data_IF_527712286211
#
_entry.id   IF_527712286211
#
_cell.length_a   1.000
_cell.length_b   1.000
_cell.length_c   1.000
_cell.angle_alpha   90.00
_cell.angle_beta   90.00
_cell.angle_gamma   90.00
#
_symmetry.space_group_name_H-M   'P 1'
#
loop_
_entity.id
_entity.type
_entity.pdbx_description
1 polymer ?
#
# COMPACT_ATOMS: atom_id res chain seq x y z
N UNK A 1 -14.17 13.50 -13.68
CA UNK A 1 -14.38 13.91 -12.52
C UNK A 1 -15.23 14.38 -11.77
N UNK A 2 -15.28 15.01 -10.76
CA UNK A 2 -16.95 15.99 -10.29
C UNK A 2 -16.53 17.33 -10.68
N UNK A 3 -16.78 18.08 -10.51
CA UNK A 3 -16.28 19.86 -11.29
C UNK A 3 -15.76 20.34 -10.39
N UNK A 4 -16.50 20.40 -9.22
CA UNK A 4 -16.11 20.96 -7.75
C UNK A 4 -14.57 20.25 -7.43
N UNK A 5 -14.57 19.19 -7.08
CA UNK A 5 -13.58 18.07 -6.84
C UNK A 5 -11.93 18.67 -7.77
N UNK A 6 -12.00 18.63 -9.49
CA UNK A 6 -11.85 18.87 -9.88
C UNK A 6 -11.36 21.00 -9.99
N UNK A 7 -11.89 21.56 -9.72
CA UNK A 7 -11.55 22.93 -8.97
C UNK A 7 -10.56 23.24 -7.84
N UNK A 8 -11.08 22.33 -6.93
CA UNK A 8 -10.15 22.59 -6.08
C UNK A 8 -9.12 21.94 -6.37
N UNK A 9 -8.88 20.83 -7.22
CA UNK A 9 -7.08 20.15 -7.35
C UNK A 9 -6.53 21.20 -8.15
N UNK A 10 -7.41 22.01 -9.16
CA UNK A 10 -6.23 23.42 -9.71
C UNK A 10 -6.63 24.29 -9.12
N UNK A 11 -6.49 24.15 -7.83
CA UNK A 11 -6.38 25.10 -6.75
C UNK A 11 -4.95 24.52 -6.35
N UNK A 12 -4.72 23.11 -5.73
CA UNK A 12 -4.03 22.78 -5.46
C UNK A 12 -2.18 22.91 -6.35
N UNK A 13 -2.98 22.63 -7.73
CA UNK A 13 -2.24 22.33 -8.88
C UNK A 13 -2.42 23.33 -9.95
N UNK A 14 -1.61 24.53 -9.85
CA UNK A 14 -2.34 25.74 -10.52
C UNK A 14 -1.47 25.55 -12.31
N UNK A 15 -0.43 25.01 -11.88
CA UNK A 15 0.25 24.69 -13.31
C UNK A 15 0.93 23.25 -13.09
N UNK A 16 1.12 22.94 -14.86
CA UNK A 16 1.73 21.64 -14.97
C UNK A 16 2.97 21.17 -14.43
N UNK A 17 3.93 22.42 -13.69
CA UNK A 17 5.14 22.52 -12.82
C UNK A 17 4.93 22.44 -11.81
N UNK A 18 3.53 22.26 -11.06
CA UNK A 18 3.45 22.22 -9.64
C UNK A 18 4.24 21.26 -9.08
N UNK A 19 5.00 21.44 -7.98
CA UNK A 19 5.39 20.28 -7.29
C UNK A 19 4.71 20.21 -5.50
N UNK A 20 3.12 20.39 -5.65
CA UNK A 20 2.69 20.36 -4.88
C UNK A 20 1.94 18.95 -4.62
N UNK A 21 1.46 18.54 -3.23
CA UNK A 21 0.81 17.12 -3.22
C UNK A 21 -0.75 17.18 -2.26
N UNK A 22 -1.40 16.34 -2.24
CA UNK A 22 -2.51 16.65 -1.87
C UNK A 22 -2.97 15.11 -1.12
N UNK A 23 -4.15 14.53 -0.73
CA UNK A 23 -4.68 13.67 -0.17
C UNK A 23 -5.19 12.56 -1.66
N UNK A 24 -5.12 11.48 -1.23
CA UNK A 24 -5.65 10.32 -1.93
C UNK A 24 -7.23 10.60 -1.59
N UNK A 25 -7.23 10.37 -0.82
CA UNK A 25 -9.16 9.88 0.12
C UNK A 25 -9.06 11.36 0.54
N UNK A 26 -10.27 12.16 0.04
CA UNK A 26 -10.65 13.46 0.28
C UNK A 26 -11.69 13.31 1.68
N UNK A 27 -12.05 12.70 2.16
CA UNK A 27 -12.99 11.91 2.94
C UNK A 27 -12.27 11.60 4.41
N UNK A 28 -11.42 10.90 4.46
CA UNK A 28 -10.85 10.41 5.45
C UNK A 28 -8.98 10.45 5.21
N UNK A 29 -8.33 11.26 4.83
CA UNK A 29 -7.11 11.35 4.59
C UNK A 29 -6.24 10.62 5.26
N UNK A 30 -5.82 10.28 6.33
CA UNK A 30 -6.07 9.22 7.72
C UNK A 30 -6.25 8.61 8.31
N UNK A 31 -7.33 7.61 8.01
CA UNK A 31 -7.92 6.60 7.99
C UNK A 31 -8.32 5.17 7.13
N UNK A 32 -7.66 4.40 7.07
CA UNK A 32 -7.68 2.86 6.87
C UNK A 32 -9.48 2.58 6.84
N UNK A 33 -10.55 3.18 5.62
CA UNK A 33 -11.46 2.87 5.61
C UNK A 33 -11.97 2.60 4.01
N UNK A 34 -12.96 2.71 3.98
CA UNK A 34 -13.88 2.20 2.62
C UNK A 34 -13.84 3.49 1.83
N UNK A 35 -13.73 4.78 2.53
CA UNK A 35 -13.90 5.67 1.92
C UNK A 35 -13.58 6.24 0.48
N UNK A 36 -12.15 5.95 0.52
CA UNK A 36 -11.58 5.48 -1.31
C UNK A 36 -13.06 5.36 -2.19
N UNK A 37 -13.55 4.30 -1.74
CA UNK A 37 -14.21 3.77 -3.03
C UNK A 37 -15.47 4.37 -2.79
N UNK A 38 -16.43 4.81 -1.83
CA UNK A 38 -17.00 6.50 -2.01
C UNK A 38 -16.53 7.61 -2.34
N UNK A 39 -15.44 7.94 -2.96
CA UNK A 39 -14.54 9.11 -3.54
C UNK A 39 -15.10 8.86 -4.99
N UNK A 40 -14.47 7.13 -5.37
CA UNK A 40 -14.64 6.63 -6.89
C UNK A 40 -16.17 6.84 -7.60
N UNK A 41 -17.37 6.22 -6.22
CA UNK A 41 -18.52 6.56 -7.06
C UNK A 41 -18.75 7.81 -7.11
N UNK A 42 -18.38 9.06 -6.34
CA UNK A 42 -18.74 10.31 -6.17
C UNK A 42 -18.02 11.05 -7.32
N UNK A 43 -17.07 10.10 -8.56
CA UNK A 43 -16.26 10.97 -9.63
C UNK A 43 -14.78 11.39 -9.10
N UNK A 44 -14.46 11.57 -7.51
CA UNK A 44 -13.89 11.97 -6.47
C UNK A 44 -12.23 11.06 -6.68
N UNK A 45 -12.23 10.39 -7.56
CA UNK A 45 -10.74 9.41 -7.82
C UNK A 45 -9.64 10.68 -8.17
N UNK A 46 -8.29 10.75 -7.49
CA UNK A 46 -7.23 11.74 -7.78
C UNK A 46 -6.87 11.28 -9.14
N UNK A 47 -6.23 9.80 -9.20
CA UNK A 47 -5.80 9.30 -10.49
C UNK A 47 -6.56 8.74 -11.56
N UNK A 48 -6.49 8.74 -12.65
CA UNK A 48 -6.96 7.98 -13.86
C UNK A 48 -7.68 6.48 -13.45
N UNK A 49 -6.42 5.95 -12.89
CA UNK A 49 -6.09 4.43 -12.41
C UNK A 49 -6.84 4.24 -10.90
N UNK A 50 -7.57 5.25 -10.73
CA UNK A 50 -8.48 5.00 -9.79
C UNK A 50 -9.63 5.13 -9.89
N UNK A 51 -10.08 6.11 -11.05
CA UNK A 51 -11.39 6.81 -11.49
C UNK A 51 -11.81 5.37 -12.26
N UNK A 52 -10.62 4.91 -12.61
CA UNK A 52 -11.57 4.09 -14.36
C UNK A 52 -12.10 2.84 -13.55
N UNK A 53 -11.56 2.51 -11.69
CA UNK A 53 -12.19 1.39 -11.38
C UNK A 53 -13.67 1.35 -11.43
N UNK A 54 -14.04 2.15 -11.44
CA UNK A 54 -15.33 3.35 -11.24
C UNK A 54 -16.23 2.99 -12.51
N UNK A 55 -15.72 3.24 -13.21
CA UNK A 55 -15.53 3.82 -15.08
C UNK A 55 -15.38 2.23 -15.87
N UNK A 56 -14.74 1.42 -15.83
CA UNK A 56 -14.81 0.49 -16.13
C UNK A 56 -15.93 -0.82 -15.64
N UNK A 57 -16.87 -1.49 -16.45
CA UNK A 57 -17.61 -1.99 -16.15
C UNK A 57 -17.67 -3.42 -15.28
N UNK A 58 -15.92 -3.97 -15.45
CA UNK A 58 -15.21 -4.96 -15.41
C UNK A 58 -15.27 -4.93 -13.33
N UNK A 59 -14.66 -3.65 -13.14
CA UNK A 59 -14.55 -3.27 -12.07
C UNK A 59 -15.69 -2.69 -10.96
N UNK A 60 -16.19 -1.71 -11.60
CA UNK A 60 -17.75 -1.09 -10.87
C UNK A 60 -18.43 -2.02 -9.84
N UNK A 61 -18.84 -3.03 -10.23
CA UNK A 61 -19.99 -3.46 -9.37
C UNK A 61 -18.89 -4.13 -8.32
N UNK A 62 -17.20 -4.37 -8.28
CA UNK A 62 -16.50 -4.43 -6.88
C UNK A 62 -16.80 -3.40 -5.91
N UNK A 63 -16.25 -1.82 -6.62
CA UNK A 63 -16.09 -0.76 -6.03
C UNK A 63 -17.58 -0.26 -5.49
N UNK A 64 -18.44 -0.49 -6.49
CA UNK A 64 -20.00 -0.06 -5.44
C UNK A 64 -19.94 -1.34 -3.95
N UNK A 65 -19.61 -2.42 -4.45
CA UNK A 65 -19.75 -3.51 -3.37
C UNK A 65 -19.08 -3.06 -2.30
N UNK A 66 -17.73 -2.82 -2.25
CA UNK A 66 -16.75 -2.04 -1.13
C UNK A 66 -17.41 -0.59 -0.83
N UNK A 67 -17.80 0.38 -1.39
CA UNK A 67 -18.35 1.41 -1.01
C UNK A 67 -19.69 1.28 0.08
N UNK A 68 -20.40 0.34 -0.28
CA UNK A 68 -21.37 -0.03 0.39
C UNK A 68 -21.08 -0.79 1.75
N UNK A 69 -20.23 -1.57 1.82
CA UNK A 69 -20.05 -2.52 3.17
C UNK A 69 -18.42 -3.12 3.43
N UNK A 70 -17.90 -1.70 4.13
CA UNK A 70 -16.61 -1.59 4.45
C UNK A 70 -15.95 -2.85 5.19
N UNK A 71 -16.88 -3.47 6.06
CA UNK A 71 -16.62 -5.14 6.29
C UNK A 71 -15.96 -6.22 5.23
N UNK A 72 -16.69 -6.21 4.16
CA UNK A 72 -16.50 -6.76 3.00
C UNK A 72 -15.58 -5.82 2.08
N UNK A 73 -15.05 -4.94 2.39
CA UNK A 73 -13.79 -4.30 2.21
C UNK A 73 -12.38 -5.02 2.89
N UNK A 74 -12.45 -5.05 3.86
CA UNK A 74 -11.59 -5.20 4.95
C UNK A 74 -11.29 -6.75 4.76
N UNK A 75 -11.90 -7.74 4.44
CA UNK A 75 -11.95 -8.37 4.17
C UNK A 75 -11.08 -9.19 3.07
N UNK A 76 -11.77 -8.45 2.06
CA UNK A 76 -11.26 -8.78 0.80
C UNK A 76 -9.71 -7.94 0.62
N UNK A 77 -9.22 -6.90 1.50
CA UNK A 77 -8.18 -6.34 1.77
C UNK A 77 -7.30 -7.65 2.50
N UNK A 78 -7.86 -8.02 3.51
CA UNK A 78 -6.51 -8.76 3.56
C UNK A 78 -6.01 -10.21 2.98
N UNK A 79 -7.04 -10.80 2.15
CA UNK A 79 -6.92 -11.90 1.03
C UNK A 79 -6.14 -11.84 -0.14
N UNK A 80 -6.05 -10.01 -0.41
CA UNK A 80 -5.47 -9.73 -1.55
C UNK A 80 -4.04 -8.97 -1.47
N UNK A 81 -3.48 -8.63 0.26
CA UNK A 81 -2.57 -8.34 0.67
C UNK A 81 -1.27 -9.50 0.88
N UNK A 82 -2.11 -10.67 1.44
CA UNK A 82 -1.51 -12.20 1.69
C UNK A 82 -0.99 -12.58 0.83
N UNK A 83 -1.77 -12.34 -0.36
CA UNK A 83 -1.98 -12.76 -1.66
C UNK A 83 -0.66 -12.10 -2.62
N UNK A 84 -0.63 -10.92 -2.57
CA UNK A 84 0.54 -10.04 -2.58
C UNK A 84 1.63 -9.96 -2.12
N UNK A 85 1.91 -10.31 -0.75
CA UNK A 85 2.70 -10.80 -0.10
C UNK A 85 3.61 -11.90 -0.48
N UNK A 86 3.29 -12.59 -1.06
CA UNK A 86 3.89 -14.16 -1.49
C UNK A 86 4.16 -14.14 -3.15
N UNK A 87 4.39 -12.85 -3.84
CA UNK A 87 4.94 -12.85 -4.94
C UNK A 87 6.20 -13.22 -5.00
N UNK A 88 6.99 -14.14 -5.65
CA UNK A 88 8.38 -14.27 -6.21
C UNK A 88 8.87 -14.27 -4.67
N UNK A 89 8.78 -14.58 -3.66
CA UNK A 89 9.59 -14.48 -2.47
C UNK A 89 11.04 -15.76 -2.47
N UNK A 90 11.84 -15.08 -1.89
CA UNK A 90 13.04 -16.01 -1.68
C UNK A 90 13.07 -16.80 -0.26
N UNK A 91 12.98 -18.32 -0.63
CA UNK A 91 12.59 -19.30 0.30
C UNK A 91 13.84 -20.51 0.84
N UNK A 92 14.24 -20.79 1.73
CA UNK A 92 15.31 -21.88 2.27
C UNK A 92 16.16 -21.42 1.91
N UNK A 93 17.45 -21.95 1.29
CA UNK A 93 18.34 -21.14 1.21
C UNK A 93 18.67 -19.96 -0.16
N UNK A 94 17.44 -19.76 -0.59
CA UNK A 94 17.31 -18.59 -1.85
C UNK A 94 17.53 -17.08 -0.73
N UNK A 95 18.41 -16.63 -1.32
CA UNK A 95 19.03 -15.10 -0.87
C UNK A 95 19.58 -15.46 0.66
N UNK A 96 19.37 -13.95 1.85
CA UNK A 96 20.22 -14.01 2.87
C UNK A 96 19.48 -12.96 3.66
N UNK A 97 19.27 -13.38 5.29
CA UNK A 97 18.76 -12.42 5.73
C UNK A 97 20.03 -11.21 6.11
N UNK A 98 19.53 -10.03 5.86
CA UNK A 98 20.30 -8.85 6.07
C UNK A 98 20.38 -8.51 7.39
N UNK A 99 21.46 -8.06 7.98
CA UNK A 99 21.77 -7.52 8.76
C UNK A 99 21.75 -6.01 9.00
N UNK A 100 22.11 -5.72 7.92
CA UNK A 100 21.24 -3.94 7.20
C UNK A 100 20.25 -4.27 5.65
N UNK A 101 19.63 -3.45 5.87
CA UNK A 101 18.77 -3.63 5.12
C UNK A 101 19.29 -2.96 3.81
N UNK A 102 19.89 -1.72 3.95
CA UNK A 102 20.44 -0.99 2.59
C UNK A 102 21.75 -1.73 2.10
N UNK A 103 22.07 -2.72 2.17
CA UNK A 103 23.20 -3.44 1.83
C UNK A 103 23.53 -4.46 2.11
N UNK A 104 23.91 -5.32 0.64
CA UNK A 104 23.73 -7.01 1.27
C UNK A 104 25.48 -7.53 2.37
N UNK A 105 24.91 -8.24 2.89
CA UNK A 105 26.16 -8.85 3.55
C UNK A 105 27.23 -9.16 2.90
N UNK A 106 28.22 -8.42 4.01
CA UNK A 106 29.86 -8.38 3.21
C UNK A 106 29.91 -9.69 3.24
N UNK A 107 30.79 -10.54 2.36
CA UNK A 107 31.28 -12.17 2.22
C UNK A 107 32.35 -12.15 3.22
N UNK A 108 32.62 -11.15 4.21
CA UNK A 108 33.48 -11.73 5.44
C UNK A 108 32.54 -12.08 6.41
N UNK A 109 32.59 -13.09 7.08
CA UNK A 109 32.14 -14.23 7.63
C UNK A 109 31.96 -13.91 9.14
N UNK A 110 32.62 -12.56 9.69
CA UNK A 110 32.32 -12.45 10.67
C UNK A 110 31.37 -11.25 11.40
N UNK A 111 30.02 -10.77 10.60
CA UNK A 111 29.48 -10.19 11.33
C UNK A 111 28.14 -10.85 11.57
N UNK A 112 27.73 -11.80 10.32
CA UNK A 112 26.85 -13.06 11.15
C UNK A 112 26.95 -14.15 12.31
N UNK A 113 28.17 -13.95 12.32
CA UNK A 113 28.20 -14.96 13.69
C UNK A 113 28.06 -14.58 14.49
N UNK A 114 28.41 -13.32 15.20
CA UNK A 114 27.98 -12.49 16.38
C UNK A 114 26.91 -12.05 16.51
N UNK A 115 25.51 -12.29 15.43
CA UNK A 115 24.27 -12.28 16.05
C UNK A 115 23.72 -13.46 16.14
N UNK A 116 24.08 -14.21 15.50
CA UNK A 116 23.80 -15.74 15.78
C UNK A 116 23.66 -16.40 17.09
N UNK A 117 25.32 -15.63 17.40
CA UNK A 117 26.00 -16.31 18.87
C UNK A 117 25.36 -15.82 19.81
N UNK A 118 24.75 -14.47 19.72
CA UNK A 118 24.49 -13.22 20.84
C UNK A 118 22.89 -14.17 21.04
N UNK A 119 21.83 -14.16 20.31
CA UNK A 119 20.85 -15.22 20.80
C UNK A 119 20.81 -16.60 20.97
N UNK A 120 21.51 -17.13 20.51
CA UNK A 120 21.96 -18.37 21.38
C UNK A 120 22.30 -18.63 22.94
N UNK A 121 22.91 -16.98 23.27
CA UNK A 121 23.42 -17.51 24.68
C UNK A 121 22.53 -16.33 25.12
N UNK A 122 21.41 -15.46 24.78
CA UNK A 122 20.42 -15.64 25.47
C UNK A 122 19.28 -16.40 26.15
N UNK A 123 19.15 -17.48 25.31
CA UNK A 123 18.59 -18.74 25.11
C UNK A 123 18.79 -19.55 26.51
N UNK A 124 20.60 -19.66 26.77
CA UNK A 124 20.68 -20.64 27.82
C UNK A 124 20.95 -20.01 29.01
N UNK A 125 20.71 -18.65 28.87
CA UNK A 125 20.65 -18.16 30.64
C UNK A 125 19.08 -17.66 31.20
N UNK A 126 18.02 -18.80 30.71
CA UNK A 126 17.31 -19.06 30.99
C UNK A 126 17.36 -20.26 31.61
#
# INVERSE_FOLDING_TARGET
MDKTFGKNLRLTCPTDTTDNTTVLDIRSPNVFDNRYYVDLMNRQGLFTSDQDLYTDKRTRNIVTSFAINQTLFFEKFVFAMLKMGQLSVLTGNQGEIRANCSVRNANSNSFLSSVVENVAQEFIEM
#
